data_IF_248093602920
#
_entry.id   IF_248093602920
#
_cell.length_a   1.000
_cell.length_b   1.000
_cell.length_c   1.000
_cell.angle_alpha   90.00
_cell.angle_beta   90.00
_cell.angle_gamma   90.00
#
_symmetry.space_group_name_H-M   'P 1'
#
loop_
_entity.id
_entity.type
_entity.pdbx_description
1 polymer ?
#
# COMPACT_ATOMS: atom_id res chain seq x y z
N UNK A 1 -3.50 -6.67 9.98
CA UNK A 1 -2.48 -6.56 10.24
C UNK A 1 -1.25 -7.69 9.40
N UNK A 2 -0.26 -7.87 8.64
CA UNK A 2 0.15 -9.05 8.13
C UNK A 2 1.94 -8.65 8.69
N UNK A 3 2.61 -9.65 9.33
CA UNK A 3 3.99 -9.85 9.14
C UNK A 3 4.53 -10.06 7.81
N UNK A 4 5.67 -9.04 8.06
CA UNK A 4 6.59 -9.05 6.79
C UNK A 4 8.30 -9.37 6.85
N UNK A 5 8.38 -9.34 8.35
CA UNK A 5 10.11 -10.12 8.52
C UNK A 5 9.72 -10.19 10.68
N UNK A 6 10.93 -10.85 10.86
CA UNK A 6 10.79 -11.10 12.39
C UNK A 6 10.48 -9.49 13.13
N UNK A 7 9.43 -10.20 13.67
CA UNK A 7 9.29 -8.97 14.18
C UNK A 7 8.41 -7.65 13.85
N UNK A 8 8.31 -7.21 12.71
CA UNK A 8 7.55 -6.37 11.70
C UNK A 8 6.38 -7.00 11.36
N UNK A 9 5.48 -6.31 11.97
CA UNK A 9 3.91 -6.59 11.65
C UNK A 9 3.31 -5.25 10.44
N UNK A 10 2.76 -5.21 9.62
CA UNK A 10 2.42 -3.77 8.60
C UNK A 10 1.00 -4.28 8.76
N UNK A 11 0.25 -2.51 8.68
CA UNK A 11 -0.88 -2.76 8.11
C UNK A 11 -1.22 -2.43 7.07
N UNK A 12 -1.52 -3.01 6.08
CA UNK A 12 -1.37 -2.52 4.55
C UNK A 12 -2.39 -1.50 4.74
N UNK A 13 -3.87 -1.71 5.43
CA UNK A 13 -5.11 -1.04 4.81
C UNK A 13 -4.67 0.89 5.62
N UNK A 14 -3.94 0.79 6.35
CA UNK A 14 -3.56 1.66 7.16
C UNK A 14 -2.25 2.44 6.66
N UNK A 15 -1.61 1.73 6.05
CA UNK A 15 -0.06 2.81 4.96
C UNK A 15 -0.90 2.34 3.68
N UNK A 16 -1.98 2.29 2.95
CA UNK A 16 -2.46 1.97 1.83
C UNK A 16 -3.39 3.96 2.17
N UNK A 17 -3.87 3.81 3.24
CA UNK A 17 -4.45 4.84 3.57
C UNK A 17 -3.68 6.35 3.61
N UNK A 18 -2.30 6.31 4.11
CA UNK A 18 -1.45 7.32 4.74
C UNK A 18 -0.56 7.96 3.04
N UNK A 19 -1.22 7.11 1.47
CA UNK A 19 -0.48 7.45 0.49
C UNK A 19 -1.45 7.62 -0.35
N UNK A 20 -1.64 9.75 -0.47
CA UNK A 20 -2.61 10.27 -1.14
C UNK A 20 -2.61 9.45 -2.42
N UNK A 21 -1.81 9.68 -3.16
CA UNK A 21 -1.10 8.32 -4.86
C UNK A 21 -1.82 7.38 -4.67
N UNK A 22 -1.79 6.66 -3.53
CA UNK A 22 -2.00 5.13 -3.94
C UNK A 22 -4.17 4.95 -3.78
N UNK A 23 -4.56 6.16 -2.60
CA UNK A 23 -5.61 5.85 -2.63
C UNK A 23 -6.39 6.56 -3.89
N UNK A 24 -5.88 7.27 -4.79
CA UNK A 24 -6.32 7.95 -5.80
C UNK A 24 -5.93 7.06 -6.87
N UNK A 25 -4.98 5.90 -6.83
CA UNK A 25 -5.17 4.78 -8.04
C UNK A 25 -6.24 3.63 -7.93
N UNK A 26 -6.16 3.20 -6.90
CA UNK A 26 -6.48 2.31 -6.30
C UNK A 26 -8.77 2.98 -6.18
N UNK A 27 -9.07 4.39 -6.55
CA UNK A 27 -10.48 4.50 -6.41
C UNK A 27 -10.89 5.15 -7.89
N UNK A 28 -9.46 4.61 -8.94
CA UNK A 28 -10.30 4.54 -10.04
C UNK A 28 -10.68 3.22 -10.69
N UNK A 29 -11.51 3.65 -11.00
CA UNK A 29 -12.61 2.07 -11.62
C UNK A 29 -11.79 1.44 -12.98
N UNK A 30 -11.02 2.32 -13.82
CA UNK A 30 -10.43 1.97 -14.75
C UNK A 30 -9.46 2.01 -14.58
N UNK A 31 -8.47 1.77 -13.60
CA UNK A 31 -6.98 1.82 -12.90
C UNK A 31 -6.40 0.26 -13.45
N UNK A 32 -5.55 -0.05 -14.63
CA UNK A 32 -5.22 -1.48 -14.91
C UNK A 32 -4.20 -2.27 -13.52
N UNK A 33 -4.75 -3.43 -13.85
CA UNK A 33 -4.68 -4.45 -12.51
C UNK A 33 -3.32 -4.24 -12.37
N UNK A 34 -2.50 -4.30 -13.32
CA UNK A 34 -0.75 -4.16 -12.87
C UNK A 34 -0.40 -2.59 -11.99
N UNK A 35 -1.04 -1.61 -12.43
CA UNK A 35 -1.27 -0.54 -11.72
C UNK A 35 -1.62 -0.06 -9.96
N UNK A 36 -2.57 -0.94 -9.72
CA UNK A 36 -3.52 -0.93 -8.81
C UNK A 36 -2.06 -1.79 -7.77
N UNK A 37 -1.96 -3.17 -8.32
CA UNK A 37 -1.09 -3.91 -7.90
C UNK A 37 0.47 -3.27 -7.35
N UNK A 38 1.47 -2.33 -8.39
CA UNK A 38 2.27 -1.42 -8.45
C UNK A 38 2.05 -0.38 -7.15
N UNK A 39 0.76 0.35 -7.35
CA UNK A 39 0.49 1.00 -6.52
C UNK A 39 0.07 0.77 -4.79
N UNK A 40 0.08 -0.40 -4.48
CA UNK A 40 0.23 -1.14 -3.12
C UNK A 40 1.60 -1.11 -3.00
N UNK A 41 2.50 -2.42 -3.78
CA UNK A 41 3.48 -2.29 -3.57
C UNK A 41 4.28 -0.72 -3.26
N UNK A 42 4.01 0.34 -4.08
CA UNK A 42 4.75 1.41 -3.71
C UNK A 42 4.16 1.78 -1.67
N UNK A 43 3.39 1.61 -1.41
CA UNK A 43 2.40 1.91 -0.85
C UNK A 43 3.83 0.87 0.66
N UNK A 44 3.35 -0.16 0.73
CA UNK A 44 4.10 -1.04 1.41
C UNK A 44 5.93 -0.73 1.71
N UNK A 45 6.48 -0.78 0.62
CA UNK A 45 7.95 -0.29 0.37
C UNK A 45 8.31 1.37 0.91
N UNK A 46 7.40 2.38 0.83
CA UNK A 46 7.50 3.69 1.12
C UNK A 46 7.29 3.67 3.12
N UNK A 47 6.76 2.72 3.60
CA UNK A 47 5.87 2.54 4.80
C UNK A 47 7.00 2.58 6.14
N UNK A 48 7.18 3.90 6.98
CA UNK A 48 8.03 4.22 8.01
C UNK A 48 7.64 3.74 8.68
N UNK A 49 8.29 2.75 9.58
CA UNK A 49 8.44 2.33 11.04
C UNK A 49 8.05 3.65 11.91
N UNK A 50 6.90 3.47 12.59
CA UNK A 50 6.65 5.01 13.62
C UNK A 50 7.16 4.53 14.70
#
# INVERSE_FOLDING_TARGET
MRLIAESVALDVAAVVLAHPYVREVLARESAPEAQRHNAVRTAILLARAA
#
